data_IF_136849174242
#
_entry.id   IF_136849174242
#
_cell.length_a   1.000
_cell.length_b   1.000
_cell.length_c   1.000
_cell.angle_alpha   90.00
_cell.angle_beta   90.00
_cell.angle_gamma   90.00
#
_symmetry.space_group_name_H-M   'P 1'
#
loop_
_entity.id
_entity.type
_entity.pdbx_description
1 polymer ?
#
# COMPACT_ATOMS: atom_id res chain seq x y z
N UNK A 1 -10.63 0.49 6.27
CA UNK A 1 -9.22 1.90 6.34
C UNK A 1 -8.64 2.06 5.30
N UNK A 2 -8.71 3.12 4.79
CA UNK A 2 -7.74 3.92 3.53
C UNK A 2 -6.28 4.78 3.97
N UNK A 3 -5.29 4.31 4.04
CA UNK A 3 -4.01 4.76 4.57
C UNK A 3 -3.60 5.39 3.63
N UNK A 4 -2.51 6.81 3.55
CA UNK A 4 -1.53 7.45 2.75
C UNK A 4 -0.81 7.84 3.04
N UNK A 5 0.82 7.33 3.31
CA UNK A 5 2.04 7.74 3.77
C UNK A 5 2.25 9.21 3.17
N UNK A 6 2.48 10.14 3.64
CA UNK A 6 2.33 11.86 3.30
C UNK A 6 4.18 11.47 3.73
N UNK A 7 5.47 11.41 2.89
CA UNK A 7 6.59 11.64 3.17
C UNK A 7 7.30 11.69 2.12
N UNK A 8 8.58 12.44 2.20
CA UNK A 8 9.24 12.35 0.94
C UNK A 8 10.36 10.65 0.37
N UNK A 9 9.99 10.23 1.75
CA UNK A 9 10.89 8.75 0.94
C UNK A 9 10.20 7.73 2.54
N UNK A 10 10.40 6.63 1.91
CA UNK A 10 10.38 5.42 2.57
C UNK A 10 11.32 4.50 2.67
N UNK A 11 10.99 3.51 3.37
CA UNK A 11 12.31 2.52 4.04
C UNK A 11 12.29 1.30 3.51
N UNK A 12 12.45 0.46 2.66
CA UNK A 12 12.80 -0.96 1.83
C UNK A 12 14.10 -1.40 2.24
N UNK A 13 13.84 -3.15 2.61
CA UNK A 13 12.62 -3.45 2.44
C UNK A 13 12.12 -3.62 4.61
N UNK A 14 11.25 -3.66 4.68
CA UNK A 14 10.80 -3.90 5.91
C UNK A 14 11.41 -4.84 7.19
N UNK A 15 11.74 -4.70 7.87
CA UNK A 15 12.96 -5.63 8.66
C UNK A 15 12.26 -6.73 9.24
N UNK A 16 11.60 -7.53 8.85
CA UNK A 16 11.07 -8.61 8.40
C UNK A 16 11.24 -9.35 7.56
N UNK A 17 11.12 -8.29 6.47
CA UNK A 17 11.47 -8.91 4.95
C UNK A 17 13.09 -9.22 4.42
N UNK A 18 14.08 -8.67 5.22
CA UNK A 18 15.51 -8.37 4.91
C UNK A 18 16.09 -9.70 5.16
N UNK A 19 15.94 -11.07 5.46
CA UNK A 19 16.35 -11.82 5.43
C UNK A 19 16.05 -12.38 4.41
N UNK A 20 14.36 -13.02 4.10
CA UNK A 20 13.44 -13.79 2.85
C UNK A 20 13.99 -13.03 1.80
N UNK A 21 14.55 -11.74 1.54
CA UNK A 21 15.31 -11.11 0.58
C UNK A 21 16.29 -11.22 -0.05
N UNK A 22 16.96 -11.31 1.03
CA UNK A 22 18.45 -11.44 0.84
C UNK A 22 19.05 -10.21 0.69
N UNK A 23 18.11 -9.52 1.84
CA UNK A 23 18.94 -7.60 1.96
C UNK A 23 19.77 -7.76 2.85
N UNK A 24 21.32 -7.04 3.09
CA UNK A 24 21.91 -7.31 4.05
C UNK A 24 21.94 -5.57 5.06
N UNK A 25 20.86 -4.60 4.14
CA UNK A 25 20.85 -3.37 4.90
C UNK A 25 19.48 -2.53 4.59
N UNK A 26 19.01 -2.16 5.23
CA UNK A 26 17.63 -1.23 4.76
C UNK A 26 18.35 0.01 3.90
N UNK A 27 17.28 -0.07 2.40
CA UNK A 27 17.15 1.32 1.78
C UNK A 27 16.43 2.08 2.03
N UNK A 28 16.57 3.04 1.29
CA UNK A 28 15.91 4.32 0.52
C UNK A 28 14.88 4.48 -0.41
N UNK A 29 13.32 4.47 -0.18
CA UNK A 29 13.08 4.82 -1.55
C UNK A 29 12.08 5.86 -1.43
N UNK A 30 12.50 6.49 -2.80
CA UNK A 30 11.92 8.66 -2.99
C UNK A 30 10.24 8.28 -2.72
N UNK A 31 9.81 9.01 -2.36
CA UNK A 31 8.25 9.17 -2.73
C UNK A 31 8.15 10.81 -2.84
N UNK A 32 6.99 11.19 -2.71
CA UNK A 32 6.39 12.32 -3.31
C UNK A 32 5.41 13.38 -2.61
N UNK A 33 6.14 13.60 -1.09
CA UNK A 33 4.71 14.11 -0.17
C UNK A 33 3.68 15.33 -0.68
N UNK A 34 4.08 16.06 -1.45
CA UNK A 34 2.94 17.20 -2.40
C UNK A 34 1.68 16.12 -3.18
N UNK A 35 2.22 15.62 -4.17
CA UNK A 35 1.26 14.27 -4.57
C UNK A 35 0.15 13.47 -3.52
N UNK A 36 1.46 13.14 -2.33
CA UNK A 36 0.62 12.26 -1.38
C UNK A 36 -0.43 12.88 -0.57
N UNK A 37 0.06 14.45 -0.07
CA UNK A 37 -0.52 15.33 0.37
C UNK A 37 -2.17 15.41 -0.18
N UNK A 38 -1.72 15.89 -1.53
CA UNK A 38 -2.72 16.04 -2.65
C UNK A 38 -3.99 14.89 -2.86
N UNK A 39 -3.31 13.71 -2.79
CA UNK A 39 -4.61 12.44 -2.76
C UNK A 39 -4.66 12.24 -1.66
N UNK A 40 -4.73 12.38 -0.36
CA UNK A 40 -4.65 12.66 1.07
C UNK A 40 -5.99 13.16 1.51
N UNK A 41 -6.34 14.68 0.76
CA UNK A 41 -7.29 15.35 0.57
C UNK A 41 -7.88 15.59 -0.06
N UNK A 42 -7.68 15.36 -1.27
CA UNK A 42 -8.50 15.30 -2.06
C UNK A 42 -9.98 13.78 -2.41
N UNK A 43 -9.07 12.73 -2.04
CA UNK A 43 -9.90 11.53 -1.23
C UNK A 43 -10.66 11.95 -0.13
N UNK A 44 -10.23 12.25 1.13
CA UNK A 44 -11.31 13.04 2.09
C UNK A 44 -11.96 13.79 1.26
N UNK A 45 -12.04 14.65 0.70
CA UNK A 45 -13.10 15.76 -0.21
C UNK A 45 -14.33 14.78 -0.78
N UNK A 46 -13.47 13.53 -1.59
CA UNK A 46 -13.83 12.53 -2.43
C UNK A 46 -15.30 11.92 -1.62
N UNK A 47 -15.13 12.01 -0.19
CA UNK A 47 -15.99 11.38 0.52
C UNK A 47 -15.32 9.93 1.36
N UNK A 48 -14.31 9.27 1.01
CA UNK A 48 -13.02 8.42 1.37
C UNK A 48 -12.63 8.52 2.98
N UNK A 49 -13.10 7.90 3.88
CA UNK A 49 -12.21 8.03 5.05
C UNK A 49 -10.47 7.70 5.19
N UNK A 50 -10.28 8.40 4.48
CA UNK A 50 -8.11 8.48 4.44
C UNK A 50 -8.14 8.29 5.41
N UNK A 51 -6.88 8.17 5.90
CA UNK A 51 -5.40 8.21 7.02
C UNK A 51 -4.49 8.57 6.86
N UNK A 52 -3.56 9.61 7.57
CA UNK A 52 -2.72 10.04 6.84
C UNK A 52 -1.81 9.34 7.66
N UNK A 53 -0.42 8.78 6.81
CA UNK A 53 0.42 7.99 7.09
C UNK A 53 1.82 8.57 7.24
N UNK A 54 2.89 8.59 8.64
CA UNK A 54 4.13 9.49 8.09
C UNK A 54 5.30 8.38 7.10
N UNK A 55 6.50 8.33 7.23
CA UNK A 55 6.84 7.38 6.68
C UNK A 55 6.92 5.82 7.14
N UNK A 56 6.59 5.08 6.46
CA UNK A 56 6.92 3.70 6.45
C UNK A 56 7.92 2.76 5.98
N UNK A 57 7.78 1.84 6.53
CA UNK A 57 8.43 0.89 5.64
C UNK A 57 7.68 -0.54 5.02
N UNK A 58 8.55 -0.70 3.70
CA UNK A 58 7.82 -1.42 2.57
C UNK A 58 8.11 -3.18 2.86
N UNK A 59 6.67 -3.43 3.19
CA UNK A 59 6.36 -4.88 3.15
C UNK A 59 6.29 -6.03 2.19
N UNK A 60 6.22 -6.84 2.80
CA UNK A 60 5.36 -8.38 1.37
C UNK A 60 4.35 -7.34 0.56
N UNK A 61 3.73 -6.68 0.69
CA UNK A 61 2.34 -6.26 0.08
C UNK A 61 3.11 -5.23 -1.47
N UNK A 62 3.97 -5.18 -1.26
CA UNK A 62 4.70 -3.68 -1.77
C UNK A 62 5.96 -4.39 -2.58
N UNK A 63 7.08 -5.17 -1.36
CA UNK A 63 8.34 -5.37 -1.97
C UNK A 63 8.87 -6.53 -3.47
N UNK A 64 7.35 -7.26 -3.01
CA UNK A 64 7.71 -8.78 -3.58
C UNK A 64 7.47 -7.73 -5.73
N UNK A 65 6.23 -7.31 -5.72
CA UNK A 65 6.50 -6.30 -6.97
C UNK A 65 7.43 -5.26 -7.31
N UNK A 66 7.95 -4.87 -6.55
CA UNK A 66 8.54 -3.58 -6.90
C UNK A 66 10.31 -4.03 -6.92
N UNK A 67 11.04 -5.15 -6.56
CA UNK A 67 11.48 -5.96 -6.97
C UNK A 67 11.96 -6.31 -8.51
N UNK A 68 10.30 -6.73 -8.98
CA UNK A 68 10.55 -6.93 -10.54
C UNK A 68 10.16 -5.54 -11.15
N UNK A 69 9.58 -4.46 -10.56
CA UNK A 69 9.25 -3.75 -11.85
C UNK A 69 10.10 -2.23 -11.43
N UNK A 70 10.78 -2.16 -10.10
CA UNK A 70 11.42 -1.36 -10.30
C UNK A 70 12.68 -1.90 -9.13
N UNK A 71 13.58 -2.46 -9.92
CA UNK A 71 14.80 -2.75 -8.84
C UNK A 71 15.57 -2.23 -8.35
N UNK A 72 15.78 -1.14 -8.96
CA UNK A 72 17.04 -0.20 -8.70
C UNK A 72 16.40 0.73 -7.35
N UNK A 73 14.73 0.62 -7.18
CA UNK A 73 14.37 2.29 -6.03
C UNK A 73 14.43 3.40 -6.93
N UNK A 74 14.59 3.68 -8.77
CA UNK A 74 14.75 5.10 -8.67
C UNK A 74 13.58 5.63 -9.18
N UNK A 75 12.57 5.39 -9.05
CA UNK A 75 11.28 5.50 -9.71
C UNK A 75 10.24 5.75 -8.54
N UNK A 76 10.02 6.98 -7.60
CA UNK A 76 9.59 7.65 -6.95
C UNK A 76 8.29 6.55 -6.56
N UNK A 77 8.03 6.30 -5.63
CA UNK A 77 6.43 5.38 -4.90
C UNK A 77 5.32 5.64 -4.28
N UNK A 78 4.38 6.22 -4.33
CA UNK A 78 3.26 7.06 -3.63
C UNK A 78 2.56 6.03 -3.42
N UNK A 79 2.66 4.74 -2.06
CA UNK A 79 1.50 4.07 -1.62
C UNK A 79 0.26 4.41 -1.20
N UNK A 80 -0.87 3.42 -1.78
CA UNK A 80 -2.28 4.04 -1.11
C UNK A 80 -2.39 2.44 -0.27
N UNK A 81 -3.33 2.06 0.80
CA UNK A 81 -3.08 0.92 1.24
C UNK A 81 -4.39 1.04 1.93
N UNK A 82 -5.35 -0.03 1.62
CA UNK A 82 -6.56 -0.83 1.37
C UNK A 82 -6.65 -1.75 2.58
N UNK A 83 -7.29 -1.62 4.09
CA UNK A 83 -7.60 -2.99 5.30
C UNK A 83 -7.87 -3.97 4.18
N UNK A 84 -7.43 -4.62 3.87
CA UNK A 84 -7.78 -6.37 2.92
C UNK A 84 -7.85 -7.08 4.07
N UNK A 85 -7.68 -7.16 5.38
CA UNK A 85 -7.05 -8.23 6.47
C UNK A 85 -8.50 -8.39 7.64
N UNK A 86 -8.49 -6.98 7.51
CA UNK A 86 -9.65 -7.09 8.99
C UNK A 86 -11.10 -6.96 9.18
N UNK A 87 -12.25 -7.63 9.15
CA UNK A 87 -13.44 -7.11 8.67
C UNK A 87 -13.88 -5.93 9.81
N UNK A 88 -14.67 -5.07 9.27
CA UNK A 88 -15.81 -5.05 7.77
C UNK A 88 -14.64 -4.17 6.50
N UNK A 89 -14.80 -4.99 5.64
CA UNK A 89 -13.47 -5.14 4.54
C UNK A 89 -14.74 -3.98 3.69
N UNK A 90 -13.93 -3.26 2.64
CA UNK A 90 -13.84 -2.44 1.56
C UNK A 90 -15.19 -3.05 0.68
N UNK A 91 -16.06 -2.81 0.01
CA UNK A 91 -17.24 -3.43 -0.65
C UNK A 91 -16.27 -2.82 -1.90
N UNK A 92 -16.24 -3.88 -3.22
CA UNK A 92 -16.36 -3.44 -4.09
C UNK A 92 -16.45 -2.83 -5.17
N UNK A 93 -17.31 -2.38 -4.79
CA UNK A 93 -17.94 -0.54 -5.61
C UNK A 93 -17.47 0.06 -5.39
N UNK A 94 -17.05 0.42 -3.94
CA UNK A 94 -16.27 1.31 -2.96
C UNK A 94 -14.90 1.03 -3.35
N UNK A 95 -14.25 0.43 -3.77
CA UNK A 95 -12.94 -0.11 -3.87
C UNK A 95 -12.97 0.51 -5.72
N UNK A 96 -13.55 -0.10 -6.41
CA UNK A 96 -13.69 0.85 -8.12
C UNK A 96 -13.87 2.27 -7.98
N UNK A 97 -14.84 2.60 -7.23
CA UNK A 97 -14.91 4.22 -7.14
C UNK A 97 -13.59 5.21 -6.72
N UNK A 98 -13.03 4.32 -5.58
CA UNK A 98 -11.72 4.97 -5.33
C UNK A 98 -10.49 4.48 -6.34
N UNK A 99 -10.53 3.52 -7.35
CA UNK A 99 -9.51 3.52 -8.57
C UNK A 99 -9.70 5.28 -9.16
N UNK A 100 -11.67 5.01 -9.87
CA UNK A 100 -12.17 5.78 -10.42
C UNK A 100 -11.46 7.54 -9.75
N UNK A 101 -11.82 8.00 -8.77
CA UNK A 101 -11.03 9.16 -7.67
C UNK A 101 -10.02 9.21 -7.96
N UNK A 102 -8.86 8.42 -7.92
CA UNK A 102 -7.79 8.48 -7.94
C UNK A 102 -7.19 8.59 -9.09
N UNK A 103 -7.83 8.43 -10.31
CA UNK A 103 -7.72 8.52 -11.49
C UNK A 103 -7.93 10.26 -12.01
N UNK A 104 -9.24 10.80 -11.68
CA UNK A 104 -9.42 12.04 -11.21
C UNK A 104 -8.21 12.94 -10.96
N UNK A 105 -7.69 12.55 -9.91
CA UNK A 105 -7.10 13.23 -8.70
C UNK A 105 -5.45 13.55 -9.44
N UNK A 106 -5.13 12.62 -10.27
CA UNK A 106 -4.19 12.43 -10.89
C UNK A 106 -3.64 13.21 -12.11
N UNK A 107 -4.81 13.08 -12.98
CA UNK A 107 -5.38 13.78 -13.97
C UNK A 107 -5.50 15.20 -14.28
N UNK A 108 -5.32 15.93 -12.97
CA UNK A 108 -5.73 16.76 -12.20
C UNK A 108 -4.16 17.24 -11.61
N UNK A 109 -3.38 16.65 -12.28
CA UNK A 109 -1.69 17.11 -12.13
C UNK A 109 -1.15 18.08 -12.81
N UNK A 110 -0.46 19.07 -12.08
CA UNK A 110 0.15 19.82 -13.24
C UNK A 110 1.05 18.97 -14.63
N UNK A 111 0.88 19.57 -15.78
CA UNK A 111 2.14 18.81 -16.85
C UNK A 111 3.47 18.74 -16.41
N UNK A 112 3.79 17.55 -16.81
CA UNK A 112 5.06 16.79 -16.69
C UNK A 112 5.48 15.83 -15.88
N UNK A 113 4.29 14.67 -15.28
CA UNK A 113 4.33 13.41 -14.52
C UNK A 113 3.84 12.95 -15.27
N UNK A 114 4.83 11.59 -15.38
CA UNK A 114 4.36 10.39 -15.99
C UNK A 114 3.71 9.48 -14.67
N UNK A 115 2.72 9.58 -14.64
CA UNK A 115 2.25 8.34 -13.45
C UNK A 115 1.39 7.06 -14.08
N UNK A 116 2.19 5.83 -13.02
CA UNK A 116 1.83 4.91 -13.90
C UNK A 116 1.12 4.07 -12.08
N UNK A 117 -0.24 3.01 -12.55
CA UNK A 117 -0.77 2.43 -11.13
C UNK A 117 -0.26 1.00 -11.17
N UNK A 118 0.27 1.05 -10.09
CA UNK A 118 0.03 -0.57 -9.62
C UNK A 118 -0.77 -1.09 -8.46
N UNK A 119 -1.07 -1.97 -9.07
CA UNK A 119 -2.19 -2.64 -7.80
C UNK A 119 -1.88 -4.46 -7.79
N UNK A 120 -1.27 -4.55 -6.18
CA UNK A 120 -0.89 -5.25 -5.67
C UNK A 120 -1.73 -6.06 -5.24
N UNK A 121 -1.64 -7.42 -5.34
CA UNK A 121 -2.82 -8.28 -4.53
C UNK A 121 -3.23 -9.38 -5.68
N UNK A 122 -3.56 -10.36 -4.63
CA UNK A 122 -3.58 -12.03 -6.11
C UNK A 122 -5.02 -12.16 -5.73
N UNK A 123 -5.96 -12.97 -6.95
CA UNK A 123 -6.93 -13.09 -6.88
C UNK A 123 -7.67 -14.71 -6.22
N UNK A 124 -6.72 -15.35 -5.86
CA UNK A 124 -7.09 -17.02 -4.78
C UNK A 124 -5.74 -16.80 -3.88
N UNK A 125 -6.43 -16.76 -2.34
CA UNK A 125 -5.05 -17.46 -1.66
C UNK A 125 -6.01 -17.45 -0.62
N UNK A 126 -5.68 -18.79 0.20
CA UNK A 126 -6.42 -18.95 1.38
C UNK A 126 -5.63 -18.91 2.39
N UNK A 127 -5.12 -17.79 3.38
CA UNK A 127 -4.71 -17.43 4.77
C UNK A 127 -5.65 -18.26 5.87
N UNK A 128 -5.41 -19.73 5.99
CA UNK A 128 -6.01 -20.20 6.98
C UNK A 128 -5.26 -19.61 8.51
N UNK A 129 -5.92 -18.94 9.15
CA UNK A 129 -5.43 -18.32 10.47
C UNK A 129 -6.04 -19.26 11.10
N UNK A 130 -4.76 -20.41 11.90
CA UNK A 130 -5.30 -21.39 12.53
C UNK A 130 -5.90 -20.84 14.42
N UNK A 131 -6.92 -21.33 13.99
CA UNK A 131 -7.77 -21.02 15.54
C UNK A 131 -7.53 -22.31 16.10
N UNK A 132 -6.66 -22.17 16.81
CA UNK A 132 -6.19 -23.16 17.58
C UNK A 132 -7.46 -24.06 17.81
N UNK A 133 -7.71 -25.92 17.88
CA UNK A 133 -8.74 -26.40 18.50
C UNK A 133 -8.45 -26.64 20.19
N UNK A 134 -9.14 -26.03 20.74
CA UNK A 134 -9.24 -26.26 21.97
C UNK A 134 -9.43 -28.07 22.49
N UNK A 135 -8.36 -28.59 23.06
CA UNK A 135 -8.65 -29.77 23.89
C UNK A 135 -9.86 -30.12 24.31
N UNK A 136 -10.98 -30.19 24.14
CA UNK A 136 -11.76 -30.63 24.81
C UNK A 136 -11.53 -32.31 25.45
N UNK A 137 -11.42 -32.35 26.43
CA UNK A 137 -10.71 -33.77 27.31
C UNK A 137 -12.27 -34.41 27.16
N UNK A 138 -12.12 -35.73 27.18
CA UNK A 138 -13.12 -36.74 27.52
C UNK A 138 -12.36 -38.29 27.95
N UNK A 139 -13.08 -38.10 29.11
CA UNK A 139 -12.52 -39.48 30.20
C UNK A 139 -13.08 -40.68 29.68
#
# INVERSE_FOLDING_TARGET
MLGVPVSDANIVPAEYMMETLKFDTQNSIASHAGIAQTLLEKLIHGGFDATRMGAIEYGNNLMMQLLFINPEFNIPVVPVYINVFSPPLMPYSRAYDLGVKVREIIDALPDGYRVHFLATGGTTFTLAAGLGRGSAGRG
#
